data_IF_775660342295
#
_entry.id   IF_775660342295
#
_cell.length_a   1.000
_cell.length_b   1.000
_cell.length_c   1.000
_cell.angle_alpha   90.00
_cell.angle_beta   90.00
_cell.angle_gamma   90.00
#
_symmetry.space_group_name_H-M   'P 1'
#
loop_
_entity.id
_entity.type
_entity.pdbx_description
1 polymer ?
#
# COMPACT_ATOMS: atom_id res chain seq x y z
N UNK A 1 11.73 21.99 25.83
CA UNK A 1 11.87 20.64 25.92
C UNK A 1 9.67 21.12 27.06
N UNK A 2 9.14 21.09 26.54
CA UNK A 2 7.28 21.53 26.72
C UNK A 2 6.94 19.92 27.84
N UNK A 3 6.81 20.62 28.80
CA UNK A 3 6.16 19.18 29.74
C UNK A 3 5.40 18.23 29.53
N UNK A 4 5.59 16.88 29.90
CA UNK A 4 4.38 16.03 29.27
C UNK A 4 2.84 16.72 30.20
N UNK A 5 2.88 17.59 31.32
CA UNK A 5 2.16 18.02 31.61
C UNK A 5 1.30 19.32 30.70
N UNK A 6 2.12 19.87 30.25
CA UNK A 6 1.31 21.15 29.26
C UNK A 6 0.81 20.29 28.39
N UNK A 7 1.06 18.83 28.02
CA UNK A 7 0.08 18.00 27.09
C UNK A 7 -0.94 17.18 27.13
N UNK A 8 -0.92 17.12 28.47
CA UNK A 8 -2.22 16.83 28.81
C UNK A 8 -3.21 18.01 29.14
N UNK A 9 -2.63 18.92 29.54
CA UNK A 9 -3.65 19.60 29.44
C UNK A 9 -3.86 20.14 28.36
N UNK A 10 -2.96 20.19 27.44
CA UNK A 10 -4.07 20.26 25.90
C UNK A 10 -4.58 19.88 25.38
N UNK A 11 -4.30 18.14 25.82
CA UNK A 11 -5.29 17.11 25.39
C UNK A 11 -7.12 17.48 26.14
N UNK A 12 -6.84 18.01 27.54
CA UNK A 12 -7.78 18.15 28.35
C UNK A 12 -8.70 18.96 27.65
N UNK A 13 -8.14 20.11 27.72
CA UNK A 13 -8.74 21.57 26.71
C UNK A 13 -9.20 21.15 25.36
N UNK A 14 -8.89 20.36 24.50
CA UNK A 14 -9.42 19.72 23.51
C UNK A 14 -10.28 19.07 23.71
N UNK A 15 -10.33 17.92 24.85
CA UNK A 15 -11.53 17.26 25.16
C UNK A 15 -12.80 17.67 25.39
N UNK A 16 -12.89 18.80 26.39
CA UNK A 16 -13.72 20.04 26.92
C UNK A 16 -14.46 20.62 25.40
N UNK A 17 -13.60 21.14 24.94
CA UNK A 17 -13.94 21.67 23.98
C UNK A 17 -14.99 20.72 22.94
N UNK A 18 -14.43 19.87 22.45
CA UNK A 18 -15.36 18.36 21.51
C UNK A 18 -16.20 18.64 22.48
N UNK A 19 -16.40 18.36 23.97
CA UNK A 19 -17.78 18.05 24.57
C UNK A 19 -18.98 19.25 24.50
N UNK A 20 -18.54 20.33 24.34
CA UNK A 20 -19.47 22.07 24.41
C UNK A 20 -19.84 21.43 22.65
N UNK A 21 -19.30 21.08 21.79
CA UNK A 21 -19.46 21.20 20.59
C UNK A 21 -20.74 20.20 19.97
N UNK A 22 -21.09 19.37 20.85
CA UNK A 22 -21.84 18.44 20.43
C UNK A 22 -23.43 18.59 20.97
N UNK A 23 -23.62 20.20 21.89
CA UNK A 23 -24.55 20.48 22.28
C UNK A 23 -25.30 21.83 21.49
N UNK A 24 -24.87 22.63 21.00
CA UNK A 24 -25.22 23.74 19.91
C UNK A 24 -24.70 24.06 18.91
N UNK A 25 -25.72 23.85 17.96
CA UNK A 25 -25.65 23.96 16.20
C UNK A 25 -26.45 25.24 16.80
N UNK A 26 -25.70 26.39 16.54
CA UNK A 26 -26.11 27.96 16.07
C UNK A 26 -25.20 28.74 15.95
N UNK A 27 -24.84 29.31 14.95
CA UNK A 27 -24.01 30.25 14.96
C UNK A 27 -23.66 31.72 15.73
N UNK A 28 -22.27 31.45 16.33
CA UNK A 28 -21.27 32.57 17.20
C UNK A 28 -20.26 32.49 17.63
N UNK A 29 -18.90 32.46 16.59
CA UNK A 29 -17.90 32.78 17.59
C UNK A 29 -16.42 32.59 16.53
N UNK A 30 -15.99 33.55 15.30
CA UNK A 30 -15.53 33.61 14.44
C UNK A 30 -13.79 34.45 15.07
N UNK A 31 -13.74 33.89 15.97
CA UNK A 31 -12.64 34.55 16.77
C UNK A 31 -11.84 33.61 17.25
N UNK A 32 -10.49 33.32 16.25
CA UNK A 32 -9.51 32.04 16.92
C UNK A 32 -9.52 30.86 16.72
N UNK A 33 -10.46 30.73 15.93
CA UNK A 33 -9.94 29.08 15.37
C UNK A 33 -8.67 28.83 14.79
N UNK A 34 -7.79 27.97 15.73
CA UNK A 34 -6.18 27.65 15.28
C UNK A 34 -6.50 26.89 13.73
N UNK A 35 -5.46 27.57 12.67
CA UNK A 35 -5.82 26.95 10.90
C UNK A 35 -5.78 25.63 11.24
N UNK A 36 -6.53 24.95 10.77
CA UNK A 36 -6.86 23.13 10.74
C UNK A 36 -6.14 22.38 9.97
N UNK A 37 -5.05 21.53 10.28
CA UNK A 37 -4.43 20.93 9.09
C UNK A 37 -5.15 20.75 8.33
N UNK A 38 -4.77 19.86 6.79
CA UNK A 38 -5.20 19.26 5.72
C UNK A 38 -5.32 18.21 6.06
N UNK A 39 -4.87 17.71 6.61
CA UNK A 39 -4.42 16.05 7.08
C UNK A 39 -5.42 15.23 8.33
N UNK A 40 -6.52 16.11 9.03
CA UNK A 40 -7.36 15.98 9.72
C UNK A 40 -7.61 16.91 10.56
N UNK A 41 -8.38 16.75 11.91
CA UNK A 41 -8.79 17.06 12.76
C UNK A 41 -7.88 18.21 13.67
N UNK A 42 -7.00 17.74 13.36
CA UNK A 42 -5.71 19.06 14.82
C UNK A 42 -4.89 20.08 13.77
N UNK A 43 -4.55 20.93 14.92
CA UNK A 43 -4.02 22.39 14.48
C UNK A 43 -2.90 22.19 13.78
N UNK A 44 -2.58 23.16 12.72
CA UNK A 44 -0.73 23.31 12.30
C UNK A 44 0.38 23.06 13.19
N UNK A 45 -0.09 23.73 14.53
CA UNK A 45 1.35 23.91 15.53
C UNK A 45 1.15 22.53 15.93
N UNK A 46 -0.15 21.41 16.35
CA UNK A 46 0.38 19.96 16.24
C UNK A 46 0.89 19.43 15.45
N UNK A 47 0.77 19.62 13.91
CA UNK A 47 1.41 18.66 13.07
C UNK A 47 2.78 19.14 12.82
N UNK A 48 2.97 20.32 13.28
CA UNK A 48 4.53 20.72 13.17
C UNK A 48 5.20 20.32 14.01
N UNK A 49 4.83 20.38 15.22
CA UNK A 49 5.65 19.41 16.13
C UNK A 49 5.89 17.96 16.28
N UNK A 50 4.88 17.08 15.44
CA UNK A 50 4.71 15.82 15.62
C UNK A 50 5.90 15.42 13.94
N UNK A 51 5.43 16.43 13.42
CA UNK A 51 6.33 16.00 12.21
C UNK A 51 8.33 16.09 12.63
N UNK A 52 8.59 17.66 13.62
CA UNK A 52 9.85 17.88 13.54
C UNK A 52 10.28 16.91 14.54
N UNK A 53 9.63 16.00 15.30
CA UNK A 53 10.21 14.72 16.02
C UNK A 53 9.67 13.68 15.66
N UNK A 54 8.83 13.77 14.24
CA UNK A 54 9.34 12.09 13.72
C UNK A 54 11.05 12.87 13.05
N UNK A 55 11.26 14.10 12.56
CA UNK A 55 12.37 14.18 11.74
C UNK A 55 13.90 13.85 12.35
N UNK A 56 13.54 14.68 14.12
CA UNK A 56 14.37 14.25 14.61
C UNK A 56 15.06 12.57 14.82
N UNK A 57 13.96 12.00 15.39
CA UNK A 57 13.79 10.18 15.20
C UNK A 57 14.58 9.83 14.47
N UNK A 58 13.97 10.19 12.82
CA UNK A 58 14.54 9.88 11.69
C UNK A 58 15.90 10.18 11.33
N UNK A 59 16.37 11.63 11.92
CA UNK A 59 17.71 11.52 11.67
C UNK A 59 18.67 10.86 12.36
N UNK A 60 18.48 11.03 13.58
CA UNK A 60 19.20 10.30 14.48
C UNK A 60 19.53 8.57 14.08
N UNK A 61 18.21 7.84 13.65
CA UNK A 61 18.74 6.66 13.48
C UNK A 61 19.20 6.95 12.31
N UNK A 62 19.39 7.04 11.35
CA UNK A 62 20.06 7.63 9.54
C UNK A 62 21.79 8.14 10.33
N UNK A 63 21.91 8.93 10.94
CA UNK A 63 23.27 9.07 11.00
C UNK A 63 24.17 7.77 11.61
N UNK A 64 23.06 7.17 13.01
CA UNK A 64 23.62 6.41 14.01
C UNK A 64 24.35 4.92 12.77
N UNK A 65 23.26 4.66 11.96
CA UNK A 65 23.40 3.86 11.10
C UNK A 65 24.58 4.19 9.76
N UNK A 66 24.58 5.06 9.41
CA UNK A 66 25.78 5.46 8.69
C UNK A 66 26.99 5.14 9.37
N UNK A 67 27.36 6.55 10.09
CA UNK A 67 28.54 6.06 11.37
C UNK A 67 28.74 4.66 11.28
N UNK A 68 27.84 4.17 11.75
CA UNK A 68 28.56 2.27 11.97
C UNK A 68 28.47 1.67 10.76
N UNK A 69 28.12 1.63 10.15
CA UNK A 69 28.38 0.93 8.61
C UNK A 69 29.44 2.00 7.94
N UNK A 70 29.94 3.08 8.22
CA UNK A 70 30.95 3.79 7.78
C UNK A 70 32.55 3.46 8.58
N UNK A 71 32.46 3.13 10.26
CA UNK A 71 33.19 2.47 10.75
C UNK A 71 33.67 0.87 9.97
N UNK A 72 32.90 0.55 9.95
CA UNK A 72 33.12 -1.24 9.49
C UNK A 72 33.33 -1.78 8.83
N UNK A 73 32.80 -0.95 7.42
CA UNK A 73 33.37 -0.68 6.33
C UNK A 73 34.71 -0.28 5.93
N UNK A 74 35.08 0.42 6.52
CA UNK A 74 36.96 1.24 6.54
C UNK A 74 37.66 0.68 7.73
N UNK A 75 37.17 -0.59 8.25
CA UNK A 75 38.08 -1.30 9.21
C UNK A 75 38.60 -2.21 8.35
N UNK A 76 40.06 -2.32 8.95
CA UNK A 76 41.07 -3.15 7.92
C UNK A 76 40.62 -4.93 7.94
N UNK A 77 40.02 -5.59 9.26
CA UNK A 77 39.64 -6.52 9.07
C UNK A 77 38.16 -6.59 9.13
N UNK A 78 37.38 -5.83 8.24
CA UNK A 78 36.25 -6.11 7.78
C UNK A 78 35.82 -7.47 6.94
N UNK A 79 36.58 -8.11 6.52
CA UNK A 79 36.53 -9.49 6.21
C UNK A 79 35.91 -10.92 7.14
N UNK A 80 36.47 -10.11 8.83
CA UNK A 80 36.37 -10.82 9.88
C UNK A 80 35.18 -10.12 10.53
N UNK A 81 35.32 -9.23 10.66
CA UNK A 81 34.13 -8.19 11.64
C UNK A 81 32.77 -8.22 11.02
N UNK A 82 32.76 -8.01 9.87
CA UNK A 82 31.00 -7.62 9.02
C UNK A 82 29.96 -8.69 9.77
N UNK A 83 30.88 -10.36 9.81
CA UNK A 83 29.88 -11.35 10.50
C UNK A 83 29.24 -11.25 11.68
N UNK A 84 30.45 -10.89 12.53
CA UNK A 84 30.42 -10.47 14.00
C UNK A 84 29.51 -9.58 14.09
N UNK A 85 29.42 -8.69 13.76
CA UNK A 85 28.31 -7.13 13.38
C UNK A 85 27.31 -7.46 12.86
N UNK A 86 26.98 -8.57 12.28
CA UNK A 86 25.70 -9.31 11.70
C UNK A 86 25.16 -10.19 12.69
N UNK A 87 25.48 -10.67 13.26
CA UNK A 87 24.80 -11.48 14.52
C UNK A 87 24.43 -10.66 15.69
N UNK A 88 24.95 -9.24 16.00
CA UNK A 88 24.46 -8.59 16.82
C UNK A 88 23.28 -7.86 17.05
N UNK A 89 22.40 -7.79 18.12
CA UNK A 89 21.55 -6.75 17.68
C UNK A 89 21.54 -5.51 17.26
N UNK A 90 22.44 -4.57 17.80
CA UNK A 90 22.93 -3.56 16.85
C UNK A 90 23.02 -3.30 15.49
N UNK A 91 23.79 -4.32 15.13
CA UNK A 91 24.14 -4.96 13.36
C UNK A 91 23.02 -4.69 13.05
N UNK A 92 21.75 -6.12 13.51
CA UNK A 92 20.65 -6.08 13.09
C UNK A 92 19.72 -4.83 12.73
N UNK A 93 19.57 -3.71 13.98
CA UNK A 93 19.41 -2.68 13.69
C UNK A 93 19.57 -2.04 13.00
N UNK A 94 20.95 -1.82 12.60
CA UNK A 94 21.29 -0.64 11.88
C UNK A 94 21.56 -0.88 10.27
N UNK A 95 21.49 -2.08 9.98
CA UNK A 95 20.81 -2.71 8.36
C UNK A 95 19.62 -2.80 8.19
N UNK A 96 18.66 -3.07 9.06
CA UNK A 96 17.29 -2.91 9.12
C UNK A 96 16.72 -1.66 8.59
N UNK A 97 17.62 -0.35 9.32
CA UNK A 97 17.19 0.89 8.91
C UNK A 97 17.43 1.43 7.87
N UNK A 98 19.03 0.90 7.08
CA UNK A 98 19.40 1.38 5.71
C UNK A 98 18.12 0.81 5.16
N UNK A 99 18.30 -0.74 5.10
CA UNK A 99 16.95 -1.21 4.34
C UNK A 99 15.55 -0.76 4.47
N UNK A 100 15.23 -0.03 5.37
CA UNK A 100 14.31 0.04 5.57
C UNK A 100 13.68 1.58 4.75
N UNK A 101 14.82 2.80 5.02
CA UNK A 101 15.51 3.64 4.04
C UNK A 101 15.25 3.79 2.51
N UNK A 102 15.55 2.38 1.90
CA UNK A 102 15.67 2.08 0.78
C UNK A 102 14.16 1.61 0.48
N UNK A 103 13.40 0.33 1.16
CA UNK A 103 12.64 0.28 1.09
C UNK A 103 10.96 1.40 1.05
N UNK A 104 11.46 2.40 1.91
CA UNK A 104 10.70 3.31 1.90
C UNK A 104 10.63 4.62 0.80
N UNK A 105 12.04 4.30 -0.28
CA UNK A 105 12.14 5.09 -1.71
C UNK A 105 10.62 4.26 -2.53
N UNK A 106 10.71 3.20 -2.38
CA UNK A 106 9.92 2.73 -3.25
C UNK A 106 8.40 2.05 -3.39
N UNK A 107 8.36 1.45 -2.16
CA UNK A 107 7.05 1.18 -1.59
C UNK A 107 5.91 1.78 -2.17
N UNK A 108 6.26 2.88 -2.19
CA UNK A 108 4.57 3.72 -2.70
C UNK A 108 4.47 4.25 -4.21
N UNK A 109 5.50 3.77 -5.08
CA UNK A 109 5.60 4.82 -6.31
C UNK A 109 7.05 3.64 -6.93
N UNK A 110 7.40 2.58 -6.68
CA UNK A 110 7.60 1.77 -7.80
C UNK A 110 7.38 0.10 -7.80
N UNK A 111 6.25 0.08 -6.84
CA UNK A 111 5.60 -0.85 -6.40
C UNK A 111 3.78 -0.52 -7.16
N UNK A 112 3.04 -1.63 -7.54
CA UNK A 112 1.72 -1.34 -7.88
C UNK A 112 0.83 -2.16 -7.47
N UNK A 113 -0.04 -2.22 -6.48
CA UNK A 113 -0.84 -3.55 -5.91
C UNK A 113 -2.18 -3.07 -7.00
N UNK A 114 -2.68 -4.55 -7.36
CA UNK A 114 -4.01 -4.59 -8.23
C UNK A 114 -4.53 -5.05 -7.55
N UNK A 115 -5.68 -4.16 -6.68
CA UNK A 115 -6.41 -4.33 -6.22
C UNK A 115 -8.04 -5.33 -6.92
N UNK A 116 -8.50 -4.53 -8.03
CA UNK A 116 -9.95 -4.96 -8.63
C UNK A 116 -8.79 -5.11 -10.40
N UNK A 117 -8.88 -6.31 -11.09
CA UNK A 117 -8.52 -6.22 -12.34
C UNK A 117 -9.08 -7.26 -12.59
N UNK A 118 -9.89 -7.25 -14.01
CA UNK A 118 -10.75 -8.45 -14.13
C UNK A 118 -11.87 -7.64 -15.32
N UNK A 119 -12.90 -8.33 -15.95
CA UNK A 119 -13.66 -8.03 -16.61
C UNK A 119 -15.04 -7.14 -16.08
N UNK A 120 -15.82 -6.22 -16.37
CA UNK A 120 -17.08 -5.77 -15.71
C UNK A 120 -18.00 -6.74 -16.54
N UNK A 121 -19.00 -7.43 -16.20
CA UNK A 121 -20.42 -7.84 -17.04
C UNK A 121 -20.95 -6.89 -18.20
N UNK A 122 -21.22 -7.24 -19.08
CA UNK A 122 -21.03 -8.90 -19.66
C UNK A 122 -19.58 -9.65 -20.52
N UNK A 123 -18.31 -8.41 -20.21
CA UNK A 123 -17.35 -8.36 -20.94
C UNK A 123 -16.66 -9.86 -20.43
N UNK A 124 -16.85 -10.33 -19.34
CA UNK A 124 -16.58 -11.73 -18.73
C UNK A 124 -16.52 -12.83 -19.76
N UNK A 125 -17.44 -12.93 -20.60
CA UNK A 125 -18.37 -14.05 -21.28
C UNK A 125 -17.13 -14.25 -22.44
N UNK A 126 -16.64 -13.15 -23.36
CA UNK A 126 -15.69 -12.83 -23.70
C UNK A 126 -14.04 -13.05 -23.25
N UNK A 127 -13.37 -12.86 -21.86
CA UNK A 127 -12.78 -13.54 -21.25
C UNK A 127 -11.93 -11.86 -20.78
N UNK A 128 -12.61 -10.75 -20.73
CA UNK A 128 -11.75 -9.39 -21.06
C UNK A 128 -11.20 -9.34 -20.10
N UNK A 129 -10.92 -10.09 -19.21
CA UNK A 129 -10.82 -9.96 -17.83
C UNK A 129 -9.31 -10.28 -17.51
N UNK A 130 -8.60 -11.33 -18.84
CA UNK A 130 -7.58 -11.94 -19.28
C UNK A 130 -6.56 -10.90 -20.18
N UNK A 131 -7.87 -9.52 -21.05
CA UNK A 131 -6.90 -8.90 -21.33
C UNK A 131 -6.59 -7.57 -20.37
N UNK A 132 -7.15 -7.51 -20.07
CA UNK A 132 -7.26 -6.14 -18.61
C UNK A 132 -5.82 -7.05 -18.03
N UNK A 133 -5.59 -8.07 -17.51
CA UNK A 133 -4.39 -8.83 -17.15
C UNK A 133 -3.02 -8.92 -17.85
N UNK A 134 -3.21 -8.83 -18.82
CA UNK A 134 -2.16 -8.45 -20.03
C UNK A 134 -1.77 -7.02 -20.26
N UNK A 135 -3.08 -6.59 -20.20
CA UNK A 135 -2.41 -5.03 -20.61
C UNK A 135 -1.50 -4.36 -19.64
N UNK A 136 -2.20 -4.84 -18.28
CA UNK A 136 -1.02 -4.49 -17.07
C UNK A 136 0.44 -4.68 -17.44
N UNK A 137 0.86 -5.35 -17.89
CA UNK A 137 2.15 -5.73 -18.49
C UNK A 137 2.89 -4.78 -19.42
N UNK A 138 1.76 -3.76 -19.89
CA UNK A 138 2.27 -3.25 -21.30
C UNK A 138 3.04 -1.95 -21.49
N UNK A 139 4.27 -1.33 -22.06
CA UNK A 139 4.31 0.17 -22.09
C UNK A 139 3.88 1.09 -21.68
N UNK A 140 2.29 1.30 -22.29
CA UNK A 140 1.23 2.54 -22.03
C UNK A 140 1.26 2.20 -20.50
N UNK A 141 1.21 1.24 -19.72
CA UNK A 141 0.75 1.38 -18.06
C UNK A 141 1.96 2.22 -17.49
N UNK A 142 3.30 1.88 -17.81
CA UNK A 142 4.46 2.50 -17.24
C UNK A 142 4.63 3.31 -17.67
N UNK A 143 4.05 3.89 -18.87
CA UNK A 143 4.36 5.36 -19.16
C UNK A 143 3.03 6.20 -18.51
N UNK A 144 1.85 5.37 -18.61
CA UNK A 144 0.68 6.40 -17.96
C UNK A 144 1.00 6.85 -16.31
N UNK A 145 1.28 5.53 -15.36
CA UNK A 145 1.89 5.80 -14.26
C UNK A 145 2.56 6.55 -14.03
N UNK A 146 4.01 6.64 -15.10
CA UNK A 146 4.91 7.09 -15.04
C UNK A 146 4.91 9.05 -15.13
N UNK A 147 3.49 9.05 -15.99
CA UNK A 147 2.71 10.70 -16.56
C UNK A 147 1.77 10.83 -14.74
N UNK A 148 1.39 9.92 -14.22
CA UNK A 148 0.41 10.34 -13.30
C UNK A 148 0.82 10.76 -11.88
N UNK A 149 2.32 9.88 -11.51
CA UNK A 149 2.72 10.12 -10.44
C UNK A 149 4.11 11.24 -10.63
N UNK A 150 5.29 10.62 -11.98
CA UNK A 150 6.13 10.70 -11.67
C UNK A 150 6.72 12.68 -11.35
N UNK A 151 5.70 13.37 -11.39
CA UNK A 151 6.09 15.03 -11.24
C UNK A 151 5.47 15.23 -9.64
N UNK A 152 4.58 14.24 -9.11
CA UNK A 152 3.85 14.61 -8.23
C UNK A 152 4.71 14.71 -6.68
N UNK A 153 4.51 15.53 -5.66
CA UNK A 153 4.91 15.75 -4.25
C UNK A 153 4.69 14.65 -3.32
N UNK A 154 5.35 13.44 -3.06
CA UNK A 154 4.86 12.61 -1.95
C UNK A 154 4.04 13.11 -0.98
N UNK A 155 3.24 13.26 -0.36
CA UNK A 155 2.50 14.18 0.83
C UNK A 155 3.30 14.03 2.00
N UNK A 156 3.81 12.54 2.19
CA UNK A 156 4.39 12.15 3.55
C UNK A 156 5.48 12.43 3.79
N UNK A 157 6.71 11.87 2.62
CA UNK A 157 7.94 12.63 2.03
C UNK A 157 7.83 13.55 2.21
N UNK A 158 7.96 14.58 1.89
CA UNK A 158 7.44 16.14 1.43
C UNK A 158 7.53 17.19 3.17
N UNK A 159 6.71 16.40 4.26
CA UNK A 159 6.29 16.60 5.34
C UNK A 159 7.63 15.94 5.93
N UNK A 160 8.01 14.93 5.83
CA UNK A 160 9.28 14.38 6.68
C UNK A 160 10.79 15.29 6.47
N UNK A 161 10.40 15.86 4.74
CA UNK A 161 12.04 16.41 4.43
C UNK A 161 11.88 18.17 4.95
N UNK A 162 10.64 18.79 4.78
CA UNK A 162 10.48 19.91 4.66
C UNK A 162 10.05 20.80 3.67
N UNK A 163 10.32 20.37 2.72
CA UNK A 163 9.73 20.55 1.34
C UNK A 163 9.33 19.65 0.34
N UNK A 164 8.96 19.87 -0.94
CA UNK A 164 8.60 19.08 -2.26
C UNK A 164 9.64 17.72 -2.11
N UNK A 165 9.10 16.94 -1.92
CA UNK A 165 9.61 15.18 -2.35
C UNK A 165 9.23 14.41 -3.47
N UNK A 166 10.14 14.52 -4.63
CA UNK A 166 9.33 13.56 -5.76
C UNK A 166 9.97 12.14 -5.83
N UNK A 167 9.44 11.53 -5.41
CA UNK A 167 10.06 9.78 -5.75
C UNK A 167 9.91 9.59 -7.09
N UNK A 168 10.88 8.38 -7.31
CA UNK A 168 10.91 7.80 -9.02
C UNK A 168 9.49 7.00 -9.12
N UNK A 169 9.21 7.41 -9.91
CA UNK A 169 7.89 6.49 -10.91
C UNK A 169 8.05 5.42 -11.24
N UNK A 170 9.58 4.75 -11.30
CA UNK A 170 9.25 3.86 -11.99
C UNK A 170 8.62 2.48 -11.63
N UNK A 171 7.55 2.05 -12.29
CA UNK A 171 7.16 0.73 -12.01
C UNK A 171 7.93 -0.08 -12.56
N UNK A 172 8.09 -1.04 -11.52
CA UNK A 172 8.90 -2.49 -11.92
C UNK A 172 8.05 -3.85 -11.77
N UNK A 173 7.38 -3.86 -10.64
CA UNK A 173 6.16 -4.84 -10.57
C UNK A 173 4.95 -4.37 -9.65
N UNK A 174 4.47 -5.72 -10.11
CA UNK A 174 2.79 -5.63 -9.98
C UNK A 174 2.71 -6.96 -9.12
N UNK A 175 2.02 -6.54 -7.79
CA UNK A 175 1.59 -7.92 -7.20
C UNK A 175 -0.30 -7.34 -7.20
N UNK A 176 -0.96 -8.58 -6.72
CA UNK A 176 -2.37 -9.12 -6.38
C UNK A 176 -2.81 -9.39 -5.69
N UNK A 177 -3.86 -9.56 -5.30
CA UNK A 177 -4.28 -10.99 -4.70
C UNK A 177 -5.69 -11.68 -5.35
N UNK A 178 -6.28 -12.59 -5.31
CA UNK A 178 -6.78 -13.37 -5.71
C UNK A 178 -8.32 -13.04 -4.64
N UNK A 179 -9.72 -12.82 -5.82
CA UNK A 179 -10.95 -12.69 -4.86
C UNK A 179 -11.13 -14.20 -3.75
N UNK A 180 -10.41 -15.02 -3.92
CA UNK A 180 -11.24 -16.28 -2.73
C UNK A 180 -9.59 -17.21 -2.77
N UNK A 181 -9.33 -17.83 -1.56
CA UNK A 181 -8.45 -18.58 -1.51
C UNK A 181 -8.27 -20.16 -2.38
N UNK A 182 -9.41 -20.54 -3.06
CA UNK A 182 -9.28 -21.37 -4.22
C UNK A 182 -9.75 -20.98 -5.14
N UNK A 183 -8.41 -21.24 -6.49
CA UNK A 183 -8.85 -21.19 -7.77
C UNK A 183 -8.45 -19.56 -8.81
N UNK A 184 -7.88 -19.24 -8.67
CA UNK A 184 -7.47 -18.11 -9.47
C UNK A 184 -7.47 -18.18 -10.91
N UNK A 185 -8.22 -17.98 -11.72
CA UNK A 185 -8.50 -19.11 -13.10
C UNK A 185 -8.25 -17.45 -13.72
N UNK A 186 -8.01 -16.16 -13.36
CA UNK A 186 -7.69 -15.08 -14.08
C UNK A 186 -5.72 -14.79 -14.33
N UNK A 187 -5.49 -15.55 -13.21
CA UNK A 187 -3.94 -15.37 -12.93
C UNK A 187 -3.26 -16.60 -13.19
N UNK A 188 -3.73 -18.46 -12.70
CA UNK A 188 -2.71 -19.08 -12.55
C UNK A 188 -2.15 -19.80 -14.15
N UNK A 189 -2.99 -18.94 -15.43
CA UNK A 189 -3.01 -19.91 -16.61
C UNK A 189 -2.49 -18.69 -17.89
N UNK A 190 -2.25 -17.21 -16.96
CA UNK A 190 -2.01 -15.81 -17.93
C UNK A 190 -0.95 -15.76 -18.16
N UNK A 191 -0.31 -15.92 -19.68
CA UNK A 191 1.20 -15.70 -19.59
C UNK A 191 1.06 -14.53 -20.89
N UNK A 192 2.57 -14.16 -21.19
CA UNK A 192 2.81 -13.50 -22.42
C UNK A 192 3.50 -13.57 -22.86
N UNK A 193 3.91 -13.90 -24.08
CA UNK A 193 4.59 -14.71 -25.11
C UNK A 193 6.34 -14.46 -25.08
N UNK A 194 6.76 -14.84 -25.31
CA UNK A 194 8.40 -14.70 -25.48
C UNK A 194 8.68 -14.04 -26.69
N UNK A 195 9.09 -12.81 -26.97
CA UNK A 195 9.05 -12.28 -27.75
C UNK A 195 8.26 -11.06 -28.26
N UNK A 196 6.63 -11.04 -27.60
CA UNK A 196 6.26 -10.09 -27.96
C UNK A 196 6.22 -8.65 -28.07
N UNK A 197 6.76 -7.82 -26.86
CA UNK A 197 7.31 -6.78 -27.06
C UNK A 197 8.51 -6.50 -27.09
N UNK A 198 9.84 -7.15 -27.02
CA UNK A 198 11.33 -7.30 -27.45
C UNK A 198 11.50 -8.43 -27.84
N UNK A 199 12.26 -8.63 -29.07
CA UNK A 199 12.66 -9.72 -29.65
C UNK A 199 13.18 -10.85 -28.24
N UNK A 200 14.07 -10.49 -27.90
CA UNK A 200 14.54 -11.29 -26.72
C UNK A 200 13.91 -11.27 -25.23
N UNK A 201 12.96 -11.08 -24.89
CA UNK A 201 11.98 -10.78 -24.36
C UNK A 201 11.28 -11.98 -24.24
N UNK A 202 11.51 -13.13 -22.37
CA UNK A 202 11.26 -13.71 -22.12
C UNK A 202 9.62 -13.96 -21.85
N UNK A 203 9.53 -14.98 -21.51
CA UNK A 203 7.91 -15.32 -21.30
C UNK A 203 7.79 -14.44 -20.13
N UNK A 204 6.31 -13.57 -20.05
CA UNK A 204 6.14 -13.47 -18.57
C UNK A 204 4.81 -14.35 -17.69
N UNK A 205 4.82 -14.32 -16.78
CA UNK A 205 3.54 -15.39 -16.20
C UNK A 205 3.61 -14.50 -14.89
N UNK A 206 2.09 -14.50 -14.41
CA UNK A 206 2.35 -14.10 -12.84
C UNK A 206 2.57 -15.06 -11.81
N UNK A 207 3.49 -14.91 -11.23
CA UNK A 207 4.08 -15.80 -9.96
C UNK A 207 3.48 -15.87 -9.13
N UNK A 208 3.10 -16.96 -8.24
CA UNK A 208 2.04 -17.59 -7.12
C UNK A 208 3.14 -17.17 -6.15
N UNK A 209 3.34 -16.55 -5.19
CA UNK A 209 3.92 -15.90 -4.01
C UNK A 209 3.72 -16.30 -2.51
N UNK A 210 2.18 -16.71 -2.79
CA UNK A 210 2.31 -17.30 -1.14
C UNK A 210 0.80 -17.00 -0.94
N UNK A 211 0.16 -16.86 0.70
CA UNK A 211 -1.41 -16.98 0.84
C UNK A 211 -1.36 -16.02 1.80
N UNK A 212 -2.47 -14.97 2.11
CA UNK A 212 -2.76 -13.65 3.11
C UNK A 212 -3.28 -14.85 4.39
N UNK A 213 -2.30 -14.20 5.43
CA UNK A 213 -3.18 -15.19 6.72
C UNK A 213 -4.46 -14.99 7.24
N UNK A 214 -5.11 -13.69 6.42
CA UNK A 214 -6.46 -13.48 6.83
C UNK A 214 -6.91 -12.38 7.88
N UNK A 215 -6.13 -11.23 7.34
CA UNK A 215 -6.15 -10.25 8.72
C UNK A 215 -6.75 -8.69 7.90
N UNK A 216 -7.91 -8.53 8.97
CA UNK A 216 -8.79 -7.52 8.38
C UNK A 216 -9.89 -6.72 9.59
N UNK A 217 -10.88 -6.12 8.89
CA UNK A 217 -11.61 -5.46 9.53
C UNK A 217 -13.21 -5.94 8.94
N UNK A 218 -13.20 -6.54 8.03
CA UNK A 218 -14.43 -6.91 7.37
C UNK A 218 -15.40 -7.70 7.66
N UNK A 219 -15.26 -9.13 8.79
CA UNK A 219 -16.17 -9.41 9.69
C UNK A 219 -16.30 -8.35 10.94
N UNK A 220 -16.11 -7.14 10.95
CA UNK A 220 -16.35 -6.23 11.94
C UNK A 220 -17.23 -5.24 11.90
N UNK A 221 -18.71 -5.01 12.35
CA UNK A 221 -19.10 -4.33 12.02
C UNK A 221 -19.20 -2.85 12.14
N UNK A 222 -19.96 -1.91 11.68
CA UNK A 222 -19.54 -0.43 12.52
C UNK A 222 -20.28 -0.03 13.88
N UNK A 223 -21.25 -1.22 14.12
CA UNK A 223 -22.35 -1.01 15.62
C UNK A 223 -20.58 -1.67 16.37
N UNK A 224 -20.30 -2.92 16.07
CA UNK A 224 -19.67 -3.24 17.18
C UNK A 224 -18.46 -2.78 17.16
N UNK A 225 -17.81 -1.97 16.33
CA UNK A 225 -16.70 -0.93 16.55
C UNK A 225 -17.25 0.26 17.39
N UNK A 226 -18.21 0.94 17.85
CA UNK A 226 -18.62 1.47 18.22
C UNK A 226 -18.71 1.35 19.48
N UNK A 227 -19.48 0.18 19.98
CA UNK A 227 -19.70 -0.14 20.92
C UNK A 227 -18.25 -0.56 21.44
N UNK A 228 -17.29 -1.12 21.20
CA UNK A 228 -16.20 -1.34 21.33
C UNK A 228 -14.92 0.00 21.80
N UNK A 229 -15.56 0.95 20.93
CA UNK A 229 -14.89 2.35 21.53
C UNK A 229 -15.73 2.76 22.80
N UNK A 230 -16.79 2.37 23.00
CA UNK A 230 -17.71 3.03 24.10
C UNK A 230 -17.20 2.31 25.28
N UNK A 231 -16.89 0.81 25.21
CA UNK A 231 -16.85 -0.08 26.53
C UNK A 231 -15.38 0.70 26.65
N UNK A 232 -14.55 0.82 25.83
CA UNK A 232 -13.32 1.06 26.48
C UNK A 232 -13.07 2.31 26.51
N UNK A 233 -13.70 3.73 26.65
CA UNK A 233 -14.22 4.99 26.80
C UNK A 233 -14.00 5.32 28.27
N UNK A 234 -14.87 4.75 28.92
CA UNK A 234 -15.53 4.59 30.51
C UNK A 234 -13.93 4.31 31.82
N UNK A 235 -13.29 3.83 31.23
CA UNK A 235 -11.85 3.91 31.81
C UNK A 235 -10.75 4.51 31.69
N UNK A 236 -10.67 5.46 30.65
CA UNK A 236 -9.47 6.35 30.17
C UNK A 236 -9.07 5.56 28.76
N UNK A 237 -9.86 6.45 27.55
CA UNK A 237 -9.64 6.87 26.34
C UNK A 237 -9.01 5.78 25.22
N UNK A 238 -9.79 5.15 24.74
CA UNK A 238 -9.45 4.55 23.32
C UNK A 238 -9.63 5.68 22.25
N UNK A 239 -7.94 6.58 22.38
CA UNK A 239 -7.75 7.81 21.27
C UNK A 239 -6.51 7.30 20.45
N UNK A 240 -7.82 6.55 18.62
CA UNK A 240 -7.28 6.38 18.11
C UNK A 240 -8.03 7.83 17.47
N UNK A 241 -6.92 8.37 16.97
CA UNK A 241 -6.25 9.34 16.34
C UNK A 241 -6.86 8.86 14.64
N UNK A 242 -7.40 9.49 13.48
CA UNK A 242 -7.38 9.58 12.56
C UNK A 242 -6.87 10.61 11.71
N UNK A 243 -5.38 11.06 12.38
CA UNK A 243 -4.37 11.38 11.96
C UNK A 243 -3.54 10.65 10.51
N UNK A 244 -3.73 11.42 9.52
CA UNK A 244 -2.51 10.67 8.84
C UNK A 244 -1.35 10.59 8.89
N UNK A 245 -1.10 9.68 8.53
CA UNK A 245 0.69 9.31 8.52
C UNK A 245 0.91 8.62 9.97
N UNK A 246 0.20 8.73 10.69
CA UNK A 246 0.43 7.27 11.95
C UNK A 246 0.29 6.17 12.06
N UNK A 247 0.27 5.15 10.68
CA UNK A 247 -0.25 3.88 10.76
C UNK A 247 -0.83 3.38 9.75
N UNK A 248 -1.30 1.84 9.49
CA UNK A 248 -2.34 1.36 8.63
C UNK A 248 -3.34 1.08 9.21
N UNK A 249 -4.74 1.84 8.84
CA UNK A 249 -5.88 1.27 8.49
C UNK A 249 -6.30 2.12 10.80
N UNK A 250 -6.48 3.20 10.81
CA UNK A 250 -7.53 3.19 12.04
C UNK A 250 -8.22 2.71 12.86
N UNK A 251 -9.12 1.91 11.92
CA UNK A 251 -10.36 1.19 12.18
C UNK A 251 -9.82 0.13 13.10
N UNK A 252 -8.64 -0.71 12.24
CA UNK A 252 -7.50 -1.77 13.22
C UNK A 252 -7.05 -1.36 14.13
N UNK A 253 -6.68 -0.32 14.25
CA UNK A 253 -5.41 0.27 15.57
C UNK A 253 -6.56 0.31 16.93
N UNK A 254 -7.89 0.93 16.51
CA UNK A 254 -9.40 1.33 17.17
C UNK A 254 -9.70 -0.16 18.34
N UNK A 255 -9.96 -1.02 17.10
CA UNK A 255 -10.36 -2.19 17.68
C UNK A 255 -9.28 -3.16 18.17
N UNK A 256 -7.79 -2.59 17.91
CA UNK A 256 -6.97 -3.77 19.18
C UNK A 256 -6.84 -2.56 20.24
N UNK A 257 -7.03 -1.39 20.30
CA UNK A 257 -6.24 -0.83 21.51
C UNK A 257 -7.96 -0.62 22.51
N UNK A 258 -9.49 -1.19 22.03
CA UNK A 258 -10.55 -1.19 22.57
C UNK A 258 -10.49 -2.45 23.26
N UNK A 259 -10.44 -3.60 21.92
CA UNK A 259 -10.01 -4.54 23.07
C UNK A 259 -9.00 -5.25 23.99
N UNK A 260 -7.39 -4.40 23.95
CA UNK A 260 -6.59 -4.32 24.85
C UNK A 260 -7.42 -3.75 26.34
N UNK A 261 -7.82 -2.75 26.07
CA UNK A 261 -8.61 -2.04 27.72
C UNK A 261 -9.64 -2.93 28.09
N UNK A 262 -10.84 -3.16 27.49
CA UNK A 262 -12.01 -4.21 27.26
C UNK A 262 -11.45 -5.33 28.06
N UNK A 263 -10.52 -5.80 27.84
CA UNK A 263 -10.55 -7.84 27.93
C UNK A 263 -9.41 -7.52 28.72
N UNK A 264 -8.75 -6.71 29.98
CA UNK A 264 -8.36 -6.68 30.59
C UNK A 264 -6.48 -7.68 30.70
N UNK A 265 -6.21 -8.01 29.60
CA UNK A 265 -5.12 -8.73 29.48
C UNK A 265 -4.57 -8.36 29.33
N UNK A 266 -3.06 -8.29 30.11
CA UNK A 266 -2.14 -8.26 30.11
C UNK A 266 -1.34 -9.37 28.72
N UNK A 267 -1.72 -9.73 27.78
CA UNK A 267 -1.39 -10.58 27.06
C UNK A 267 -2.04 -9.78 25.39
N UNK A 268 -0.84 -9.62 24.92
CA UNK A 268 -0.81 -8.64 23.06
C UNK A 268 -1.26 -9.97 22.11
N UNK A 269 -1.33 -10.82 22.76
CA UNK A 269 -1.47 -12.31 22.26
C UNK A 269 -3.31 -12.43 21.46
N UNK A 270 -4.18 -11.89 22.62
CA UNK A 270 -5.52 -11.90 22.03
C UNK A 270 -6.11 -10.85 20.38
N UNK A 271 -5.78 -9.87 20.83
CA UNK A 271 -5.90 -8.67 20.08
C UNK A 271 -5.78 -9.01 18.34
N UNK A 272 -4.33 -9.84 18.61
CA UNK A 272 -4.13 -10.18 16.90
C UNK A 272 -5.27 -11.31 16.29
N UNK A 273 -5.42 -12.21 17.14
CA UNK A 273 -6.51 -13.08 16.50
C UNK A 273 -7.94 -12.68 16.27
N UNK A 274 -8.65 -11.74 17.30
CA UNK A 274 -9.71 -11.00 16.80
C UNK A 274 -9.70 -10.43 15.93
N UNK A 275 -8.46 -9.70 15.10
CA UNK A 275 -8.31 -9.36 13.94
C UNK A 275 -8.24 -10.29 12.89
N UNK A 276 -8.11 -11.83 12.96
CA UNK A 276 -7.65 -12.73 11.67
C UNK A 276 -9.21 -12.89 11.76
N UNK A 277 -9.32 -13.51 10.08
CA UNK A 277 -10.69 -14.14 9.92
C UNK A 277 -9.87 -14.88 9.05
N UNK A 278 -11.03 -15.90 8.53
CA UNK A 278 -10.42 -16.92 7.36
C UNK A 278 -10.59 -16.86 5.98
N UNK A 279 -10.44 -15.57 5.68
CA UNK A 279 -10.85 -15.19 4.28
C UNK A 279 -9.27 -14.80 3.37
N UNK A 280 -8.52 -16.10 3.66
CA UNK A 280 -7.26 -16.04 2.86
C UNK A 280 -7.60 -15.72 1.08
N UNK A 281 -6.21 -15.70 0.64
CA UNK A 281 -6.60 -15.08 -0.49
C UNK A 281 -4.91 -15.41 -1.05
N UNK A 282 -4.85 -15.66 -2.44
CA UNK A 282 -3.88 -16.17 -2.37
C UNK A 282 -2.93 -15.08 -3.36
N UNK A 283 -1.46 -14.84 -3.18
CA UNK A 283 -1.06 -13.62 -3.79
C UNK A 283 -0.02 -14.03 -5.27
N UNK A 284 -0.41 -13.19 -5.47
CA UNK A 284 0.27 -13.00 -7.50
C UNK A 284 1.58 -11.62 -7.30
N UNK A 285 2.05 -11.60 -8.23
CA UNK A 285 3.16 -10.94 -8.51
C UNK A 285 3.77 -11.18 -9.77
N UNK A 286 4.20 -10.07 -10.67
CA UNK A 286 4.72 -9.83 -11.56
C UNK A 286 6.11 -8.76 -12.03
N UNK A 287 7.28 -9.17 -12.20
CA UNK A 287 8.26 -8.07 -12.64
C UNK A 287 7.89 -7.57 -13.94
N UNK A 288 8.11 -6.20 -14.02
CA UNK A 288 7.74 -5.57 -15.50
C UNK A 288 9.42 -5.40 -15.82
N UNK A 289 10.51 -5.51 -15.40
CA UNK A 289 11.84 -5.04 -15.60
C UNK A 289 12.88 -6.65 -14.83
N UNK A 290 13.83 -7.11 -15.89
CA UNK A 290 14.79 -7.76 -15.42
C UNK A 290 15.26 -7.58 -14.41
N UNK A 291 15.98 -6.46 -14.18
CA UNK A 291 16.58 -5.79 -13.26
C UNK A 291 15.81 -5.45 -12.01
N UNK A 292 14.96 -5.25 -11.86
CA UNK A 292 13.34 -5.04 -11.14
C UNK A 292 14.43 -4.81 -9.19
N UNK A 293 14.74 -6.42 -9.51
CA UNK A 293 15.22 -6.27 -7.63
C UNK A 293 15.95 -5.44 -7.34
N UNK A 294 17.20 -5.61 -8.75
CA UNK A 294 18.39 -4.26 -7.97
C UNK A 294 17.84 -3.27 -8.24
N UNK A 295 17.58 -2.97 -8.86
CA UNK A 295 16.56 -1.32 -8.23
C UNK A 295 15.83 -0.73 -7.57
N UNK A 296 14.81 -2.15 -7.26
CA UNK A 296 14.24 -1.71 -5.67
C UNK A 296 15.35 -1.84 -4.78
N UNK A 297 16.50 -2.30 -4.18
CA UNK A 297 17.97 -2.54 -3.73
C UNK A 297 18.95 -1.56 -3.82
N UNK A 298 17.97 -0.99 -4.75
CA UNK A 298 19.03 0.32 -4.91
C UNK A 298 20.18 0.24 -5.34
N UNK A 299 20.67 -0.75 -5.69
CA UNK A 299 21.80 -1.03 -7.31
C UNK A 299 21.75 -0.42 -8.72
N UNK A 300 20.99 0.22 -8.61
CA UNK A 300 20.47 0.88 -10.30
C UNK A 300 19.70 1.76 -10.35
N UNK A 301 20.05 3.24 -11.01
CA UNK A 301 19.01 4.21 -10.96
C UNK A 301 17.83 4.51 -11.99
N UNK A 302 17.64 3.19 -12.78
CA UNK A 302 17.04 3.00 -14.02
C UNK A 302 16.62 1.03 -13.57
N UNK A 303 15.58 0.96 -14.32
CA UNK A 303 15.44 -0.55 -14.49
C UNK A 303 15.23 -0.89 -15.64
N UNK A 304 15.41 -2.09 -16.34
CA UNK A 304 15.33 -2.37 -17.71
C UNK A 304 14.42 -3.02 -17.85
N UNK A 305 13.29 -2.89 -18.33
CA UNK A 305 12.25 -3.26 -19.10
C UNK A 305 11.67 -4.02 -19.74
N UNK A 306 10.89 -5.18 -19.92
CA UNK A 306 11.24 -6.30 -20.72
C UNK A 306 10.44 -5.84 -21.77
N UNK A 307 9.81 -4.67 -22.19
CA UNK A 307 9.95 -3.99 -23.66
C UNK A 307 10.75 -3.26 -23.89
N UNK A 308 10.81 -3.12 -24.84
CA UNK A 308 12.01 -2.10 -26.00
C UNK A 308 11.57 -0.92 -25.42
N UNK A 309 12.36 -0.04 -24.99
CA UNK A 309 12.15 1.10 -24.72
C UNK A 309 11.83 1.98 -26.25
N UNK A 310 12.05 2.05 -27.20
CA UNK A 310 11.70 2.62 -28.55
C UNK A 310 10.56 2.21 -28.95
N UNK A 311 9.33 1.35 -28.55
CA UNK A 311 8.45 0.87 -29.00
C UNK A 311 7.58 1.65 -28.71
N UNK A 312 6.49 2.39 -29.05
CA UNK A 312 5.68 3.28 -28.84
C UNK A 312 4.42 2.60 -27.75
N UNK A 313 3.84 3.02 -26.63
CA UNK A 313 3.57 2.55 -25.61
C UNK A 313 2.06 2.27 -25.95
N UNK A 314 1.49 2.72 -26.74
CA UNK A 314 0.22 1.96 -27.60
C UNK A 314 0.61 1.23 -28.40
N UNK A 315 1.19 0.88 -29.30
CA UNK A 315 1.86 -0.37 -29.95
C UNK A 315 1.89 -1.29 -29.42
N UNK A 316 2.69 -1.39 -28.07
CA UNK A 316 3.07 -2.31 -27.01
C UNK A 316 1.58 -2.80 -26.88
N UNK A 317 0.75 -1.97 -26.12
CA UNK A 317 -0.40 -1.98 -25.55
C UNK A 317 -1.78 -3.14 -26.71
N UNK A 318 -1.07 -2.60 -27.93
CA UNK A 318 -2.42 -3.02 -29.52
C UNK A 318 -1.01 -4.85 -29.69
N UNK A 319 -0.11 -4.68 -29.30
CA UNK A 319 0.38 -6.16 -29.80
C UNK A 319 -0.07 -6.88 -28.71
N UNK A 320 -0.19 -6.59 -27.69
CA UNK A 320 -0.58 -7.08 -26.45
C UNK A 320 -2.27 -7.68 -27.10
N UNK A 321 -3.20 -6.78 -27.03
CA UNK A 321 -4.49 -6.93 -27.72
C UNK A 321 -4.74 -7.84 -28.62
N UNK A 322 -3.55 -7.94 -29.42
CA UNK A 322 -3.93 -8.66 -30.82
C UNK A 322 -3.81 -10.22 -30.68
N UNK A 323 -2.59 -10.49 -29.38
CA UNK A 323 -2.47 -11.50 -29.16
C UNK A 323 -3.29 -12.16 -28.25
N UNK A 324 -4.10 -11.23 -27.42
CA UNK A 324 -5.46 -12.10 -26.75
C UNK A 324 -6.27 -12.17 -27.86
N UNK A 325 -6.71 -11.35 -28.91
CA UNK A 325 -7.33 -11.88 -29.96
C UNK A 325 -7.49 -12.88 -30.51
N UNK A 326 -6.34 -13.23 -30.94
CA UNK A 326 -6.03 -14.71 -31.31
C UNK A 326 -6.60 -15.48 -30.47
N UNK A 327 -5.64 -15.45 -29.11
CA UNK A 327 -5.34 -16.74 -28.36
C UNK A 327 -6.94 -17.14 -27.77
N UNK A 328 -7.82 -16.21 -27.10
CA UNK A 328 -9.15 -16.04 -26.45
C UNK A 328 -10.13 -15.34 -27.23
N UNK A 329 -10.30 -14.05 -27.94
CA UNK A 329 -11.58 -13.78 -28.73
C UNK A 329 -12.00 -14.64 -29.65
N UNK A 330 -11.20 -15.22 -30.59
CA UNK A 330 -11.61 -15.87 -31.44
C UNK A 330 -12.68 -17.08 -31.43
N UNK A 331 -11.97 -17.86 -30.32
CA UNK A 331 -12.54 -18.81 -29.94
C UNK A 331 -14.16 -18.61 -29.03
N UNK A 332 -13.94 -17.72 -28.68
CA UNK A 332 -15.09 -16.86 -28.15
C UNK A 332 -16.70 -16.41 -28.86
N UNK A 333 -16.09 -15.99 -29.74
CA UNK A 333 -16.82 -15.08 -31.09
C UNK A 333 -17.77 -16.84 -31.31
N UNK A 334 -16.88 -17.67 -32.04
CA UNK A 334 -17.69 -18.67 -32.02
C UNK A 334 -18.16 -19.45 -31.50
N UNK A 335 -18.42 -19.06 -30.19
CA UNK A 335 -19.08 -19.72 -29.04
C UNK A 335 -20.27 -19.29 -28.74
N UNK A 336 -21.82 -19.49 -29.63
CA UNK A 336 -22.93 -18.93 -29.83
C UNK A 336 -23.48 -18.55 -28.43
N UNK A 337 -23.29 -19.53 -27.20
CA UNK A 337 -24.15 -18.91 -25.93
C UNK A 337 -23.36 -17.77 -24.77
N UNK A 338 -22.33 -17.56 -25.76
CA UNK A 338 -21.44 -16.47 -24.51
C UNK A 338 -21.94 -15.28 -25.18
N UNK A 339 -22.22 -15.64 -26.66
CA UNK A 339 -22.89 -14.18 -26.95
C UNK A 339 -24.09 -13.92 -26.76
N UNK A 340 -24.94 -14.79 -26.76
CA UNK A 340 -26.36 -14.75 -26.16
C UNK A 340 -26.86 -14.39 -24.92
N UNK A 341 -25.37 -14.75 -23.81
CA UNK A 341 -25.40 -14.49 -22.44
C UNK A 341 -25.30 -12.92 -22.74
N UNK A 342 -23.99 -12.49 -23.37
CA UNK A 342 -23.75 -10.97 -23.56
C UNK A 342 -24.98 -9.91 -24.24
N UNK A 343 -25.98 -10.39 -25.41
CA UNK A 343 -26.81 -9.46 -25.24
C UNK A 343 -28.29 -9.88 -24.47
N UNK A 344 -28.54 -10.71 -23.83
CA UNK A 344 -28.94 -11.06 -22.65
C UNK A 344 -28.74 -10.24 -21.41
N UNK A 345 -27.53 -9.76 -21.33
CA UNK A 345 -27.20 -9.14 -20.11
C UNK A 345 -28.28 -7.88 -19.92
N UNK A 346 -28.53 -8.05 -18.74
CA UNK A 346 -29.19 -6.77 -17.88
C UNK A 346 -28.47 -6.26 -16.62
N UNK A 347 -28.46 -5.20 -16.35
CA UNK A 347 -26.98 -4.50 -15.39
C UNK A 347 -28.10 -4.74 -13.64
N UNK A 348 -29.45 -4.29 -14.17
CA UNK A 348 -30.55 -4.48 -12.93
C UNK A 348 -30.49 -5.91 -12.01
N UNK A 349 -30.70 -7.26 -12.74
CA UNK A 349 -30.00 -8.79 -12.51
C UNK A 349 -29.10 -8.83 -11.79
N UNK A 350 -28.03 -7.59 -11.77
CA UNK A 350 -26.60 -8.18 -10.99
C UNK A 350 -26.07 -7.17 -10.40
N UNK A 351 -27.03 -5.98 -9.38
CA UNK A 351 -27.43 -5.53 -8.20
C UNK A 351 -27.95 -6.39 -7.36
N UNK A 352 -26.69 -5.84 -6.21
CA UNK A 352 -27.02 -7.25 -5.20
C UNK A 352 -28.00 -5.76 -4.09
N UNK A 353 -28.13 -4.67 -4.12
CA UNK A 353 -28.69 -3.59 -3.69
C UNK A 353 -29.48 -2.46 -4.65
N UNK A 354 -30.49 -2.11 -4.46
CA UNK A 354 -31.25 -1.53 -5.72
C UNK A 354 -30.68 0.31 -5.57
#
# INVERSE_FOLDING_TARGET
MRSSVEREAAMQDWRTWLKGNDENDDDEEEELAPERSELGNISRAAEEALYRRKRAERLLRLLTAEQDLNLLLKHPDFATLWRRFLTRETGHTIINTALKAQKNRHIGTSILELNVCGAIPPYNEILSGKLVALLMLSPQVVADYRRRYGDRPSDIASRMKGEPVIRPAELVFIGTTSLYQVGSSQYNRLKMPAGLLRPEGPELRWEYLGETSGYGTNHISRITLKSLEEAASKNGGVYVNHIFGEGFSPKLRAIRQALAVVLDIGQKFTAGELTKHSMSRLVYGIWLASDGRKFLRGELDQPTYYFDPLLPPQEGGERIAEYWRKRWLLRRLAHTEALTRMVQFDPQTFLISK
#
